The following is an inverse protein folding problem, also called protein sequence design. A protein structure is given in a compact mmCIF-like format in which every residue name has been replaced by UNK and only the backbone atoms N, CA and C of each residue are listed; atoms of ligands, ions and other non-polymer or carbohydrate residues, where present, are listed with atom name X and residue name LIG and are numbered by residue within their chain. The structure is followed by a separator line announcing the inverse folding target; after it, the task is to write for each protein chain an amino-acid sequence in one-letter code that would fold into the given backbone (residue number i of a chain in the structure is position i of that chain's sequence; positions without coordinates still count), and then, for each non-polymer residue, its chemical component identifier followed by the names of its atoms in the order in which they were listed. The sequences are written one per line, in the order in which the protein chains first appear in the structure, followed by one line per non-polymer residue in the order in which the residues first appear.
data_IF_808706019082
#
_entry.id   IF_808706019082
#
_cell.length_a   1.000
_cell.length_b   1.000
_cell.length_c   1.000
_cell.angle_alpha   90.00
_cell.angle_beta   90.00
_cell.angle_gamma   90.00
#
_symmetry.space_group_name_H-M   'P 1'
#
loop_
_entity.id
_entity.type
_entity.pdbx_description
1 polymer ?
#
# COMPACT_ATOMS: atom_id res chain seq x y z
N UNK A 1 12.71 17.56 -13.56
CA UNK A 1 13.09 17.04 -15.57
C UNK A 1 12.18 17.26 -16.47
N UNK A 2 13.16 17.81 -17.73
CA UNK A 2 12.37 17.50 -19.20
C UNK A 2 13.16 16.73 -20.11
N UNK A 3 14.17 16.17 -19.32
CA UNK A 3 14.62 14.63 -20.57
C UNK A 3 14.29 13.59 -21.00
N UNK A 4 14.40 13.38 -21.81
CA UNK A 4 14.03 12.23 -22.82
C UNK A 4 13.96 10.84 -21.50
N UNK A 5 13.34 9.86 -21.90
CA UNK A 5 13.00 8.91 -20.92
C UNK A 5 14.30 8.05 -21.20
N UNK A 6 14.39 7.80 -22.63
CA UNK A 6 15.31 7.10 -23.23
C UNK A 6 16.66 7.72 -23.04
N UNK A 7 17.21 8.88 -22.98
CA UNK A 7 18.66 9.37 -22.29
C UNK A 7 18.73 9.03 -21.03
N UNK A 8 17.55 9.06 -19.69
CA UNK A 8 17.88 8.75 -18.46
C UNK A 8 17.87 7.25 -18.47
N UNK A 9 17.05 6.33 -19.25
CA UNK A 9 16.86 4.45 -19.09
C UNK A 9 19.20 4.88 -19.54
N UNK A 10 19.52 5.57 -20.51
CA UNK A 10 20.80 5.11 -21.32
C UNK A 10 21.88 5.52 -20.02
N UNK A 11 21.72 6.65 -19.28
CA UNK A 11 23.07 6.95 -18.30
C UNK A 11 22.41 6.17 -16.73
N UNK A 12 21.34 5.63 -16.80
CA UNK A 12 21.42 4.90 -15.19
C UNK A 12 21.81 3.35 -15.93
N UNK A 13 21.73 3.03 -17.00
CA UNK A 13 22.22 1.54 -17.48
C UNK A 13 24.10 1.77 -17.65
N UNK A 14 24.33 2.66 -17.53
CA UNK A 14 26.00 3.14 -17.61
C UNK A 14 26.37 2.89 -15.99
N UNK A 15 25.23 3.86 -15.17
CA UNK A 15 25.71 3.92 -13.84
C UNK A 15 25.40 2.15 -13.04
N UNK A 16 24.43 1.44 -13.38
CA UNK A 16 24.22 -0.03 -13.00
C UNK A 16 25.63 -0.92 -13.83
N UNK A 17 25.85 -0.67 -14.61
CA UNK A 17 26.82 -1.31 -15.59
C UNK A 17 28.82 -0.78 -14.70
N UNK A 18 28.28 0.28 -13.85
CA UNK A 18 29.82 0.49 -13.08
C UNK A 18 29.64 -0.49 -11.68
N UNK A 19 28.70 -0.25 -11.05
CA UNK A 19 28.42 -1.27 -9.93
C UNK A 19 28.48 -2.53 -10.15
N UNK A 20 27.73 -2.90 -11.40
CA UNK A 20 28.16 -4.33 -11.84
C UNK A 20 27.35 -5.76 -10.70
N UNK A 21 27.81 -5.66 -9.69
CA UNK A 21 27.10 -6.41 -8.39
C UNK A 21 26.33 -5.78 -7.56
N UNK A 22 25.33 -6.02 -7.02
CA UNK A 22 24.34 -5.44 -5.57
C UNK A 22 23.61 -6.55 -4.92
N UNK A 23 23.75 -6.02 -3.64
CA UNK A 23 23.20 -6.69 -2.48
C UNK A 23 22.00 -6.57 -1.89
N UNK A 24 20.59 -7.77 -2.47
CA UNK A 24 19.84 -7.03 -2.20
C UNK A 24 19.21 -5.41 -3.03
N UNK A 25 18.09 -5.47 -2.32
CA UNK A 25 17.14 -3.61 -2.65
C UNK A 25 18.22 -3.00 -2.96
N UNK A 26 18.79 -1.97 -3.37
CA UNK A 26 19.70 -0.71 -2.90
C UNK A 26 19.30 -0.03 -3.80
N UNK A 27 19.21 1.75 -3.36
CA UNK A 27 19.14 2.98 -3.47
C UNK A 27 20.00 3.69 -3.38
N UNK A 28 20.66 4.15 -4.89
CA UNK A 28 21.72 5.21 -5.10
C UNK A 28 20.38 6.79 -4.89
N UNK A 29 20.87 7.41 -4.46
CA UNK A 29 20.41 9.02 -4.21
C UNK A 29 21.50 9.89 -4.65
N UNK A 30 22.92 9.91 -4.69
CA UNK A 30 23.60 10.59 -4.82
C UNK A 30 24.75 9.84 -6.59
N UNK A 31 24.80 10.94 -7.22
CA UNK A 31 25.35 10.25 -8.29
C UNK A 31 26.86 11.11 -8.19
N UNK A 32 27.81 10.44 -9.08
CA UNK A 32 28.73 11.63 -9.34
C UNK A 32 28.80 12.21 -11.57
N UNK A 33 27.90 11.59 -11.87
CA UNK A 33 27.60 11.84 -13.02
C UNK A 33 26.21 13.00 -13.11
N UNK A 34 26.60 14.41 -13.82
CA UNK A 34 26.23 15.29 -13.47
C UNK A 34 24.80 15.45 -14.05
N UNK A 35 24.68 14.88 -15.47
CA UNK A 35 23.61 14.11 -16.21
C UNK A 35 22.48 13.89 -15.01
N UNK A 36 22.43 12.76 -13.94
CA UNK A 36 21.98 11.79 -13.37
C UNK A 36 21.84 12.68 -12.16
N UNK A 37 22.58 13.75 -11.42
CA UNK A 37 22.26 14.35 -10.09
C UNK A 37 21.37 15.73 -10.87
N UNK A 38 21.58 16.29 -12.24
CA UNK A 38 20.01 16.95 -12.42
C UNK A 38 18.80 16.61 -12.99
N UNK A 39 18.84 15.50 -13.17
CA UNK A 39 17.69 14.64 -13.78
C UNK A 39 16.71 13.77 -13.22
N UNK A 40 17.78 12.85 -12.19
CA UNK A 40 17.19 12.07 -11.15
C UNK A 40 17.33 12.08 -10.25
N UNK A 41 16.29 11.79 -9.36
CA UNK A 41 16.33 12.43 -7.58
C UNK A 41 16.80 10.37 -7.28
N UNK A 42 16.36 9.47 -7.59
CA UNK A 42 16.80 8.27 -7.11
C UNK A 42 17.09 7.16 -7.92
N UNK A 43 17.73 6.37 -8.01
CA UNK A 43 17.75 4.78 -8.40
C UNK A 43 17.71 4.07 -7.64
N UNK A 44 16.45 2.80 -7.52
CA UNK A 44 16.09 1.81 -7.24
C UNK A 44 16.35 0.25 -7.66
N UNK A 45 16.95 -0.58 -7.14
CA UNK A 45 16.77 -1.88 -7.13
C UNK A 45 15.73 -2.43 -6.07
N UNK A 46 14.60 -3.24 -6.62
CA UNK A 46 13.17 -3.22 -6.03
C UNK A 46 13.37 -4.57 -6.01
N UNK A 47 12.30 -5.08 -4.80
CA UNK A 47 11.77 -6.66 -4.92
C UNK A 47 12.77 -7.65 -4.72
N UNK A 48 14.11 -7.12 -4.90
CA UNK A 48 15.05 -8.84 -5.30
C UNK A 48 15.06 -9.63 -3.80
N UNK A 49 14.17 -9.20 -2.19
CA UNK A 49 13.73 -10.32 -0.93
C UNK A 49 12.15 -10.33 -1.81
N UNK A 50 11.48 -10.55 -3.42
CA UNK A 50 10.38 -11.17 -3.58
C UNK A 50 10.62 -12.23 -4.47
N UNK A 51 12.05 -12.33 -4.94
CA UNK A 51 12.57 -13.26 -6.08
C UNK A 51 13.60 -14.48 -5.32
N UNK A 52 14.51 -13.37 -4.39
CA UNK A 52 15.32 -14.55 -4.02
C UNK A 52 15.14 -14.83 -2.58
N UNK A 53 15.04 -16.47 -2.45
CA UNK A 53 14.79 -16.78 -0.70
C UNK A 53 16.42 -16.31 0.11
N UNK A 54 17.64 -16.36 -0.58
CA UNK A 54 18.80 -15.68 -0.16
C UNK A 54 19.28 -14.76 -0.96
N UNK A 55 19.88 -13.81 0.28
CA UNK A 55 20.62 -12.82 -0.74
C UNK A 55 21.88 -12.90 -1.22
N UNK A 56 21.71 -13.56 -2.22
CA UNK A 56 23.42 -13.73 -2.95
C UNK A 56 22.85 -12.46 -3.42
N UNK A 57 24.85 -12.02 -3.91
CA UNK A 57 25.26 -10.99 -4.69
C UNK A 57 24.46 -11.12 -6.06
N UNK A 58 23.57 -10.17 -6.44
CA UNK A 58 23.53 -10.64 -7.87
C UNK A 58 24.09 -9.72 -9.01
N UNK A 59 24.85 -10.07 -9.76
CA UNK A 59 25.56 -9.77 -10.83
C UNK A 59 24.63 -9.27 -12.15
N UNK A 60 24.26 -7.89 -12.06
CA UNK A 60 23.22 -7.41 -12.87
C UNK A 60 23.66 -7.60 -14.33
N UNK A 61 25.10 -8.18 -15.08
CA UNK A 61 25.46 -8.41 -16.28
C UNK A 61 25.32 -9.28 -16.64
N UNK A 62 24.51 -10.41 -16.12
CA UNK A 62 23.64 -11.75 -16.59
C UNK A 62 22.18 -11.68 -16.25
N UNK A 63 21.76 -10.49 -15.97
CA UNK A 63 20.10 -10.26 -15.86
C UNK A 63 19.60 -9.47 -16.49
N UNK A 64 18.48 -9.89 -16.99
CA UNK A 64 17.68 -9.08 -18.19
C UNK A 64 17.20 -7.47 -17.01
N UNK A 65 17.66 -6.67 -17.22
CA UNK A 65 17.86 -5.40 -17.05
C UNK A 65 16.37 -4.84 -17.20
N UNK A 66 15.30 -4.32 -16.63
CA UNK A 66 14.29 -3.58 -16.54
C UNK A 66 14.21 -2.20 -16.12
N UNK A 67 14.04 -1.24 -17.09
CA UNK A 67 13.88 -0.07 -16.52
C UNK A 67 12.53 1.01 -16.38
N UNK A 68 12.14 1.33 -15.26
CA UNK A 68 10.69 1.97 -15.63
C UNK A 68 11.50 3.29 -14.83
N UNK A 69 11.37 4.56 -15.61
CA UNK A 69 11.42 5.91 -15.43
C UNK A 69 9.67 6.80 -15.64
N UNK A 70 10.09 7.35 -13.91
CA UNK A 70 8.86 7.69 -13.70
C UNK A 70 8.81 9.42 -13.60
N UNK A 71 7.83 9.86 -13.64
CA UNK A 71 7.87 11.32 -12.87
C UNK A 71 6.44 11.42 -11.48
N UNK A 72 7.02 11.76 -10.26
CA UNK A 72 5.90 12.29 -9.13
C UNK A 72 5.00 13.44 -9.99
N UNK A 73 3.86 12.89 -9.92
CA UNK A 73 2.88 14.07 -9.53
C UNK A 73 2.49 14.74 -8.35
N UNK A 74 2.76 16.01 -8.43
CA UNK A 74 3.02 16.98 -7.38
C UNK A 74 1.18 17.26 -6.72
N UNK A 75 0.37 17.05 -7.83
CA UNK A 75 -0.90 16.84 -7.60
C UNK A 75 -1.61 15.98 -6.92
N UNK A 76 -2.31 16.59 -5.35
CA UNK A 76 -2.84 15.73 -4.34
C UNK A 76 -4.13 15.31 -5.01
N UNK A 77 -5.16 14.68 -4.28
CA UNK A 77 -6.42 14.48 -4.81
C UNK A 77 -7.63 15.70 -5.37
N UNK A 78 -7.68 15.69 -6.50
CA UNK A 78 -8.60 16.30 -7.15
C UNK A 78 -10.40 15.61 -6.46
N UNK A 79 -10.88 16.23 -5.83
CA UNK A 79 -12.32 15.89 -5.15
C UNK A 79 -13.32 15.87 -6.68
N UNK A 80 -13.36 14.61 -6.89
CA UNK A 80 -14.83 14.30 -7.81
C UNK A 80 -16.01 15.05 -7.29
N UNK A 81 -16.78 16.09 -7.59
CA UNK A 81 -17.47 16.52 -7.00
C UNK A 81 -19.09 16.35 -8.12
N UNK A 82 -19.85 15.62 -8.01
CA UNK A 82 -21.40 15.57 -8.32
C UNK A 82 -21.94 17.25 -7.96
N UNK A 83 -22.16 17.89 -9.47
CA UNK A 83 -22.61 18.98 -9.29
C UNK A 83 -24.02 18.70 -9.04
N UNK A 84 -24.97 19.45 -7.92
CA UNK A 84 -26.33 19.24 -7.80
C UNK A 84 -26.48 20.75 -7.36
N UNK A 85 -27.94 21.57 -8.16
CA UNK A 85 -28.50 22.59 -8.09
C UNK A 85 -28.16 23.68 -6.99
N UNK A 86 -27.99 23.00 -5.88
CA UNK A 86 -27.82 24.07 -4.50
C UNK A 86 -26.52 23.43 -3.67
N UNK A 87 -25.97 22.12 -4.01
CA UNK A 87 -24.60 21.71 -3.42
C UNK A 87 -23.22 21.28 -3.76
N UNK A 88 -21.95 21.10 -3.69
CA UNK A 88 -21.46 20.47 -4.05
C UNK A 88 -21.42 19.23 -3.26
N UNK A 89 -21.38 18.05 -3.65
CA UNK A 89 -21.07 16.71 -3.17
C UNK A 89 -19.83 16.31 -3.50
N UNK A 90 -18.54 16.00 -2.45
CA UNK A 90 -17.70 14.85 -2.92
C UNK A 90 -18.08 13.53 -2.85
N UNK A 91 -18.17 12.69 -4.27
CA UNK A 91 -18.19 11.46 -4.54
C UNK A 91 -17.12 10.75 -3.94
N UNK A 92 -15.73 10.96 -4.81
CA UNK A 92 -14.53 10.44 -4.89
C UNK A 92 -13.28 11.10 -4.69
N UNK A 93 -12.51 10.60 -4.51
CA UNK A 93 -11.04 11.45 -3.98
C UNK A 93 -10.06 11.06 -5.60
N UNK A 94 -9.35 11.32 -6.38
CA UNK A 94 -9.20 11.49 -7.58
C UNK A 94 -7.48 11.87 -7.38
N UNK A 95 -6.46 10.36 -8.29
CA UNK A 95 -4.95 10.96 -8.13
C UNK A 95 -4.95 10.32 -9.40
N UNK A 96 -4.01 11.44 -9.89
CA UNK A 96 -2.84 11.24 -11.00
C UNK A 96 -1.90 10.31 -10.79
N UNK A 97 -1.77 9.07 -11.43
CA UNK A 97 -0.76 8.08 -11.19
C UNK A 97 0.76 8.29 -11.99
N UNK A 98 1.72 7.81 -11.76
CA UNK A 98 2.20 8.20 -9.98
C UNK A 98 2.59 9.28 -9.55
N UNK A 99 1.72 9.00 -8.18
CA UNK A 99 1.40 10.55 -7.29
C UNK A 99 2.74 10.56 -6.41
N UNK A 100 3.01 11.87 -5.88
CA UNK A 100 3.98 11.61 -5.10
C UNK A 100 3.64 11.45 -3.40
N UNK A 101 2.59 11.45 -3.40
CA UNK A 101 1.62 11.14 -1.69
C UNK A 101 2.05 9.59 -1.74
N UNK A 102 2.29 8.57 -2.55
CA UNK A 102 2.60 7.73 -2.47
C UNK A 102 3.93 6.80 -2.58
N UNK A 103 4.72 7.85 -2.99
CA UNK A 103 6.00 7.64 -3.08
C UNK A 103 6.89 6.96 -1.77
N UNK A 104 7.37 5.67 -1.92
CA UNK A 104 7.49 4.95 -0.61
C UNK A 104 6.78 4.22 0.01
N UNK A 105 5.75 4.35 -0.29
CA UNK A 105 4.31 3.91 0.52
C UNK A 105 4.62 2.39 0.43
N UNK A 106 4.90 1.62 -0.60
CA UNK A 106 4.83 0.36 -0.84
C UNK A 106 6.19 -0.28 -0.40
N UNK A 107 7.28 0.23 0.10
CA UNK A 107 8.38 -0.21 1.07
C UNK A 107 7.78 -0.35 2.48
N UNK A 108 7.16 1.06 2.84
CA UNK A 108 7.23 1.40 4.07
C UNK A 108 6.12 0.18 4.47
N UNK A 109 5.15 -0.56 3.74
CA UNK A 109 3.96 -1.64 4.27
C UNK A 109 4.77 -2.79 3.80
N UNK A 110 5.19 -3.65 5.53
CA UNK A 110 5.59 -4.69 6.39
C UNK A 110 4.26 -5.81 5.95
N UNK A 111 4.82 -7.20 5.56
CA UNK A 111 4.08 -7.86 5.60
C UNK A 111 4.86 -8.84 5.75
N UNK A 112 4.12 -10.34 6.04
CA UNK A 112 4.86 -11.66 6.36
C UNK A 112 5.04 -12.19 4.81
N UNK A 113 5.78 -13.07 4.16
CA UNK A 113 6.09 -13.57 2.72
C UNK A 113 4.83 -13.58 1.68
N UNK A 114 5.19 -13.39 0.99
CA UNK A 114 4.29 -13.45 -0.23
C UNK A 114 3.24 -12.52 -0.64
N UNK A 115 2.91 -11.81 0.28
CA UNK A 115 1.19 -10.77 0.47
C UNK A 115 1.78 -9.96 -0.77
N UNK A 116 2.83 -9.34 -0.84
CA UNK A 116 2.83 -8.29 -1.67
C UNK A 116 3.24 -9.01 -3.72
N UNK A 117 4.42 -10.15 -3.12
CA UNK A 117 4.28 -10.22 -4.61
C UNK A 117 3.31 -11.43 -5.11
N UNK A 118 2.24 -11.81 -4.28
CA UNK A 118 1.38 -12.47 -5.21
C UNK A 118 0.39 -11.56 -5.72
N UNK A 119 -0.29 -10.24 -5.17
CA UNK A 119 -1.03 -9.73 -5.57
C UNK A 119 -0.51 -8.88 -6.97
N UNK A 120 1.00 -8.37 -6.82
CA UNK A 120 1.52 -7.94 -7.94
C UNK A 120 1.73 -8.56 -8.97
N UNK A 121 2.29 -10.13 -8.61
CA UNK A 121 2.19 -10.92 -9.62
C UNK A 121 1.06 -11.54 -10.51
N UNK A 122 -0.17 -11.65 -9.42
CA UNK A 122 -1.98 -11.63 -9.81
C UNK A 122 -2.02 -10.50 -11.22
N UNK A 123 -2.13 -9.01 -10.59
CA UNK A 123 -2.52 -8.15 -10.97
C UNK A 123 -1.78 -7.88 -12.70
N UNK A 124 -0.51 -7.99 -12.54
CA UNK A 124 0.26 -8.04 -13.75
C UNK A 124 -0.17 -9.43 -14.68
N UNK A 125 -0.56 -10.50 -14.34
CA UNK A 125 -1.04 -11.90 -15.34
C UNK A 125 -2.18 -11.31 -15.53
N UNK A 126 -3.00 -10.66 -15.46
CA UNK A 126 -4.28 -10.21 -15.77
C UNK A 126 -4.27 -8.92 -16.80
N UNK A 127 -3.49 -8.21 -16.54
CA UNK A 127 -3.34 -7.34 -17.20
C UNK A 127 -2.90 -8.15 -18.96
N UNK A 128 -1.77 -9.14 -18.75
CA UNK A 128 -0.79 -10.09 -19.50
C UNK A 128 -2.23 -10.70 -20.24
N UNK A 129 -2.90 -11.24 -19.56
CA UNK A 129 -4.32 -12.33 -20.47
C UNK A 129 -4.96 -10.68 -20.98
N UNK A 130 -5.30 -9.46 -20.81
CA UNK A 130 -6.16 -8.94 -21.40
C UNK A 130 -5.66 -8.52 -22.02
N UNK A 131 -3.72 -7.94 -22.23
CA UNK A 131 -3.44 -7.67 -23.98
C UNK A 131 -3.30 -8.54 -24.35
N UNK A 132 -3.01 -9.93 -24.06
CA UNK A 132 -3.22 -10.72 -24.98
C UNK A 132 -4.29 -11.20 -25.33
N UNK A 133 -5.82 -10.43 -25.38
CA UNK A 133 -7.27 -10.88 -25.62
C UNK A 133 -7.54 -12.35 -25.09
N UNK A 134 -7.11 -12.56 -24.36
CA UNK A 134 -7.58 -14.11 -23.61
C UNK A 134 -9.03 -14.27 -23.67
N UNK A 135 -10.15 -15.53 -24.60
CA UNK A 135 -11.10 -15.10 -24.28
C UNK A 135 -11.46 -15.33 -22.72
N UNK A 136 -12.69 -14.69 -22.03
CA UNK A 136 -13.26 -14.44 -20.73
C UNK A 136 -14.08 -16.02 -20.99
N UNK A 137 -14.75 -16.05 -21.55
CA UNK A 137 -15.56 -17.70 -21.62
C UNK A 137 -14.77 -18.56 -21.40
N UNK A 138 -13.86 -18.99 -22.02
CA UNK A 138 -13.27 -19.63 -21.88
C UNK A 138 -11.82 -19.68 -20.65
N UNK A 139 -11.41 -19.11 -19.90
CA UNK A 139 -10.40 -18.40 -19.15
C UNK A 139 -11.27 -17.57 -18.26
N UNK A 140 -11.80 -17.44 -17.47
CA UNK A 140 -12.40 -16.90 -16.52
C UNK A 140 -11.18 -15.85 -15.32
N UNK A 141 -11.38 -15.00 -15.65
CA UNK A 141 -11.01 -14.10 -14.80
C UNK A 141 -11.64 -12.80 -14.38
N UNK A 142 -11.73 -12.24 -13.25
CA UNK A 142 -12.85 -11.00 -12.89
C UNK A 142 -11.37 -10.05 -12.23
N UNK A 143 -11.30 -8.56 -12.79
CA UNK A 143 -10.20 -8.05 -12.76
C UNK A 143 -10.96 -7.19 -10.98
N UNK A 144 -10.91 -7.66 -10.17
CA UNK A 144 -11.44 -7.54 -8.85
C UNK A 144 -10.55 -8.26 -7.82
N UNK A 145 -9.97 -7.77 -6.38
CA UNK A 145 -8.82 -8.08 -5.71
C UNK A 145 -9.70 -7.03 -4.46
N UNK A 146 -9.52 -8.34 -3.73
CA UNK A 146 -10.87 -8.53 -2.38
C UNK A 146 -9.41 -8.38 -0.96
N UNK A 147 -9.36 -7.37 -0.55
CA UNK A 147 -8.23 -7.42 0.78
C UNK A 147 -9.05 -7.51 2.42
N UNK A 148 -8.73 -8.05 2.87
CA UNK A 148 -9.77 -8.15 4.32
C UNK A 148 -9.24 -8.76 5.01
N UNK A 149 -9.60 -8.42 6.28
CA UNK A 149 -8.33 -8.26 7.77
C UNK A 149 -9.08 -7.21 8.66
N UNK A 150 -8.54 -7.11 9.70
CA UNK A 150 -8.68 -6.08 11.33
C UNK A 150 -8.18 -4.65 10.79
N UNK A 151 -8.92 -3.54 10.85
CA UNK A 151 -8.72 -2.02 10.79
C UNK A 151 -7.14 -2.15 11.48
N UNK A 152 -6.56 -0.81 10.41
CA UNK A 152 -5.03 -0.63 10.90
C UNK A 152 -4.49 -1.31 10.10
N UNK A 153 -4.57 -2.35 9.27
CA UNK A 153 -3.83 -3.36 8.46
C UNK A 153 -2.70 -2.52 7.86
N UNK A 154 -3.34 -2.02 7.05
CA UNK A 154 -2.82 -1.27 5.90
C UNK A 154 -3.73 -1.15 4.66
N UNK A 155 -4.50 -2.03 4.59
CA UNK A 155 -5.08 -2.68 3.50
C UNK A 155 -5.24 -1.41 2.23
N UNK A 156 -6.35 -0.76 2.51
CA UNK A 156 -6.16 1.10 1.76
C UNK A 156 -4.80 1.61 1.50
N UNK A 157 -3.83 1.32 2.48
CA UNK A 157 -2.56 1.79 2.05
C UNK A 157 -1.80 0.89 0.84
N UNK A 158 -1.85 -0.23 1.18
CA UNK A 158 -1.84 -1.38 0.02
C UNK A 158 -2.55 -1.58 -1.03
N UNK A 159 -3.59 -1.49 -1.18
CA UNK A 159 -3.73 -0.93 -2.81
C UNK A 159 -3.73 0.65 -3.37
N UNK A 160 -3.59 1.66 -2.47
CA UNK A 160 -2.87 2.77 -3.43
C UNK A 160 -1.08 2.41 -3.53
N UNK A 161 -0.43 1.51 -2.79
CA UNK A 161 0.77 1.54 -2.65
C UNK A 161 0.69 0.56 -4.27
N UNK A 162 0.21 -0.44 -4.79
CA UNK A 162 0.03 -1.37 -5.41
C UNK A 162 -0.59 -0.79 -6.70
N UNK A 163 -1.61 -0.09 -6.75
CA UNK A 163 -1.58 1.40 -7.92
C UNK A 163 -0.59 1.99 -8.74
N UNK A 164 0.47 2.65 -7.46
CA UNK A 164 1.33 3.21 -7.80
C UNK A 164 2.59 2.47 -8.22
N UNK A 165 2.98 1.04 -7.89
CA UNK A 165 3.84 0.30 -8.47
C UNK A 165 3.55 -0.32 -9.64
N UNK A 166 2.47 -0.63 -9.97
CA UNK A 166 1.87 -1.20 -10.99
C UNK A 166 1.78 0.13 -12.26
N UNK A 167 1.73 1.03 -12.04
CA UNK A 167 1.62 2.15 -12.72
C UNK A 167 3.23 2.30 -13.25
N UNK A 168 4.25 1.98 -12.54
CA UNK A 168 5.54 2.18 -12.67
C UNK A 168 5.64 0.94 -13.21
N UNK A 169 5.69 0.32 -13.24
CA UNK A 169 6.30 -1.35 -13.82
C UNK A 169 5.82 -1.10 -15.43
N UNK A 170 3.95 -0.69 -15.59
CA UNK A 170 3.53 -0.99 -16.91
C UNK A 170 3.79 0.64 -17.65
N UNK A 171 5.05 1.47 -17.26
CA UNK A 171 5.33 2.31 -17.90
C UNK A 171 5.65 2.40 -19.36
N UNK A 172 5.72 1.12 -19.93
CA UNK A 172 5.79 0.50 -21.14
C UNK A 172 4.57 0.65 -21.64
N UNK A 173 3.95 0.21 -21.45
CA UNK A 173 1.99 -0.03 -21.82
C UNK A 173 0.91 0.70 -21.38
N UNK A 174 1.37 1.46 -20.41
CA UNK A 174 0.66 3.15 -20.37
C UNK A 174 1.56 3.68 -19.93
N UNK A 175 0.52 5.15 -20.62
CA UNK A 175 1.53 6.15 -19.87
C UNK A 175 1.44 6.98 -18.66
N UNK A 176 0.17 6.58 -18.20
CA UNK A 176 -0.17 7.17 -17.02
C UNK A 176 -0.94 6.30 -16.01
N UNK A 177 -1.57 6.88 -14.51
CA UNK A 177 -2.38 6.07 -14.24
C UNK A 177 -3.58 6.57 -13.71
N UNK A 178 -4.67 6.22 -13.44
CA UNK A 178 -5.58 7.25 -12.39
C UNK A 178 -6.13 5.95 -11.05
N UNK A 179 -6.34 6.60 -10.22
CA UNK A 179 -6.61 6.09 -8.73
C UNK A 179 -8.43 7.13 -8.50
N UNK A 180 -9.22 6.41 -8.42
CA UNK A 180 -10.53 6.36 -8.06
C UNK A 180 -10.45 6.09 -6.67
N UNK A 181 -10.76 6.34 -5.48
CA UNK A 181 -10.95 5.72 -4.41
C UNK A 181 -12.58 6.25 -3.73
N UNK A 182 -13.48 5.56 -3.44
CA UNK A 182 -14.50 5.29 -3.26
C UNK A 182 -14.74 5.16 -1.39
N UNK A 183 -15.27 5.96 -0.86
CA UNK A 183 -15.71 5.34 0.62
C UNK A 183 -16.59 5.27 0.56
N UNK A 184 -17.12 3.63 0.60
CA UNK A 184 -18.26 3.20 0.60
C UNK A 184 -19.12 4.19 1.79
N UNK A 185 -18.87 4.38 3.48
CA UNK A 185 -19.37 4.43 4.43
C UNK A 185 -19.94 6.65 4.14
N UNK A 186 -19.11 6.70 3.36
CA UNK A 186 -19.40 8.60 2.65
C UNK A 186 -20.86 7.83 1.42
N UNK A 187 -20.90 6.90 0.87
CA UNK A 187 -21.53 6.81 -0.46
C UNK A 187 -22.91 6.53 0.07
N UNK A 188 -23.30 5.62 1.18
CA UNK A 188 -24.77 5.93 1.94
C UNK A 188 -24.95 7.14 2.97
N UNK A 189 -24.00 7.43 3.76
CA UNK A 189 -24.78 8.46 4.22
C UNK A 189 -24.93 9.90 3.75
N UNK A 190 -24.44 10.36 2.63
CA UNK A 190 -25.10 11.34 2.10
C UNK A 190 -26.03 11.95 0.83
N UNK A 191 -26.18 10.39 0.48
CA UNK A 191 -27.15 9.61 -0.62
C UNK A 191 -28.66 9.17 -0.50
N UNK A 192 -29.03 9.10 0.88
CA UNK A 192 -30.74 7.82 1.40
C UNK A 192 -31.69 8.59 0.43
N UNK A 193 -31.80 9.54 -0.05
CA UNK A 193 -32.76 10.04 -0.91
C UNK A 193 -32.57 10.13 -2.22
N UNK A 194 -31.33 10.50 -2.89
CA UNK A 194 -31.35 10.80 -4.47
C UNK A 194 -30.30 9.34 -4.87
N UNK A 195 -29.67 8.84 -4.22
CA UNK A 195 -28.55 7.94 -4.61
C UNK A 195 -28.38 7.00 -5.89
N UNK A 196 -29.45 6.36 -6.49
CA UNK A 196 -29.13 5.56 -7.77
C UNK A 196 -28.45 6.41 -9.10
N UNK A 197 -29.06 7.72 -8.97
CA UNK A 197 -28.74 8.44 -10.05
C UNK A 197 -27.17 9.16 -10.04
N UNK A 198 -27.07 9.20 -8.95
CA UNK A 198 -25.86 9.79 -8.43
C UNK A 198 -24.58 9.00 -8.79
N UNK A 199 -24.47 7.86 -8.25
CA UNK A 199 -23.84 6.39 -8.38
C UNK A 199 -23.37 6.19 -9.79
N UNK A 200 -24.63 6.75 -10.45
CA UNK A 200 -24.90 6.41 -11.99
C UNK A 200 -23.92 7.22 -12.47
N UNK A 201 -23.93 8.89 -12.03
CA UNK A 201 -23.48 9.68 -12.66
C UNK A 201 -21.73 9.68 -12.58
N UNK A 202 -21.29 8.96 -11.13
CA UNK A 202 -20.09 8.96 -10.87
C UNK A 202 -19.48 7.87 -11.33
N UNK A 203 -20.17 7.17 -11.99
CA UNK A 203 -19.36 5.79 -12.39
C UNK A 203 -19.33 6.11 -14.19
N UNK A 204 -20.13 6.99 -14.97
CA UNK A 204 -20.10 7.63 -16.14
C UNK A 204 -19.03 8.37 -16.19
N UNK A 205 -18.29 9.40 -14.79
CA UNK A 205 -17.02 10.10 -15.20
C UNK A 205 -15.84 9.23 -14.94
N UNK A 206 -16.14 7.66 -14.23
CA UNK A 206 -15.08 6.61 -14.12
C UNK A 206 -14.97 6.19 -15.94
N UNK A 207 -16.11 5.78 -16.40
CA UNK A 207 -16.36 5.46 -17.23
C UNK A 207 -15.24 6.52 -18.34
N UNK A 208 -15.72 7.81 -18.48
CA UNK A 208 -14.63 8.64 -19.46
C UNK A 208 -13.47 8.67 -19.21
N UNK A 209 -12.78 8.15 -17.87
CA UNK A 209 -11.51 8.02 -17.58
C UNK A 209 -11.00 6.80 -18.35
N UNK A 210 -11.72 5.55 -18.16
CA UNK A 210 -11.37 4.66 -18.60
C UNK A 210 -11.26 4.83 -20.11
N UNK A 211 -12.00 5.43 -20.76
CA UNK A 211 -12.01 5.55 -22.34
C UNK A 211 -10.72 5.50 -22.82
N UNK A 212 -9.96 6.36 -21.93
CA UNK A 212 -8.06 6.63 -22.20
C UNK A 212 -7.48 5.19 -22.25
N UNK A 213 -7.03 4.88 -23.45
CA UNK A 213 -6.56 3.76 -23.47
C UNK A 213 -4.68 3.42 -23.33
N UNK A 214 -4.03 5.01 -22.54
CA UNK A 214 -3.13 4.78 -22.86
C UNK A 214 -3.21 5.29 -21.07
N UNK A 215 -3.70 4.73 -20.17
CA UNK A 215 -4.35 5.50 -18.53
C UNK A 215 -4.38 3.87 -18.29
N UNK A 216 -3.92 3.46 -17.05
CA UNK A 216 -4.12 2.89 -16.35
C UNK A 216 -5.02 2.88 -15.03
N UNK A 217 -6.30 2.50 -15.08
CA UNK A 217 -7.26 3.08 -13.89
C UNK A 217 -7.48 2.22 -13.05
N UNK A 218 -7.26 2.26 -12.23
CA UNK A 218 -7.80 1.59 -10.55
C UNK A 218 -8.85 2.65 -9.83
N UNK A 219 -10.27 1.17 -9.74
CA UNK A 219 -10.98 1.78 -8.70
C UNK A 219 -10.46 1.14 -7.79
N UNK A 220 -10.62 2.38 -6.64
CA UNK A 220 -10.56 1.75 -4.67
C UNK A 220 -11.99 1.75 -4.61
N UNK A 221 -12.44 0.62 -3.74
CA UNK A 221 -14.07 0.95 -3.24
C UNK A 221 -13.40 0.46 -1.50
N UNK A 222 -13.15 1.05 -0.68
CA UNK A 222 -12.91 1.26 0.94
C UNK A 222 -14.41 0.69 1.60
N UNK A 223 -14.41 -0.44 2.22
CA UNK A 223 -14.64 -0.57 3.72
C UNK A 223 -16.60 -0.99 3.06
N UNK A 224 -16.02 -1.61 2.04
CA UNK A 224 -16.96 -3.15 1.54
C UNK A 224 -18.19 -3.20 2.80
N UNK A 225 -18.17 -3.50 3.80
CA UNK A 225 -18.73 -4.19 5.00
C UNK A 225 -19.91 -3.36 4.87
N UNK A 226 -19.49 -1.82 4.43
CA UNK A 226 -20.84 -0.77 5.02
C UNK A 226 -22.44 -0.97 3.89
N UNK A 227 -21.66 -1.34 2.82
CA UNK A 227 -22.31 -2.01 1.74
C UNK A 227 -23.47 -3.04 2.41
N UNK A 228 -22.54 -3.83 2.68
CA UNK A 228 -23.41 -5.59 2.84
C UNK A 228 -24.13 -5.34 4.39
N UNK A 229 -23.79 -4.55 4.93
CA UNK A 229 -24.31 -4.05 6.79
C UNK A 229 -25.28 -3.60 6.17
N UNK A 230 -26.00 -2.26 5.26
CA UNK A 230 -26.91 -1.49 4.59
C UNK A 230 -28.05 -2.64 4.02
N UNK A 231 -27.60 -4.16 3.17
CA UNK A 231 -28.32 -4.54 2.63
C UNK A 231 -28.82 -5.58 3.40
N UNK A 232 -28.31 -5.98 4.64
CA UNK A 232 -28.71 -6.78 5.81
C UNK A 232 -29.59 -6.15 6.67
N UNK A 233 -29.63 -4.64 6.42
CA UNK A 233 -30.48 -4.23 7.48
C UNK A 233 -31.62 -3.76 6.86
N UNK A 234 -31.56 -3.77 5.64
CA UNK A 234 -32.91 -3.12 5.07
C UNK A 234 -33.90 -5.14 4.56
N UNK A 235 -33.05 -6.13 4.46
CA UNK A 235 -33.83 -7.41 5.37
C UNK A 235 -34.41 -7.75 5.88
N UNK A 236 -33.66 -6.83 7.26
CA UNK A 236 -34.36 -7.26 8.68
C UNK A 236 -35.11 -5.69 8.20
N UNK A 237 -35.95 -5.05 7.66
CA UNK A 237 -36.63 -4.24 7.73
C UNK A 237 -36.60 -3.25 8.64
N UNK A 238 -35.17 -3.02 8.69
CA UNK A 238 -34.94 -2.10 9.35
C UNK A 238 -34.51 -0.62 8.67
N UNK A 239 -33.85 -0.55 7.80
CA UNK A 239 -33.56 0.85 7.05
C UNK A 239 -34.65 0.79 5.98
N UNK A 240 -34.45 1.52 4.78
CA UNK A 240 -35.49 1.64 3.46
C UNK A 240 -35.00 1.42 2.82
N UNK A 241 -35.86 0.58 1.63
CA UNK A 241 -35.64 -0.44 0.56
C UNK A 241 -34.43 0.64 -0.33
N UNK A 242 -34.51 1.53 -0.35
CA UNK A 242 -33.23 2.89 -1.47
C UNK A 242 -31.91 2.30 -1.13
N UNK A 243 -31.61 1.74 0.25
CA UNK A 243 -30.03 1.43 0.43
C UNK A 243 -29.53 0.20 -0.34
N UNK A 244 -30.66 -0.88 -0.31
CA UNK A 244 -30.77 -2.08 -1.35
C UNK A 244 -30.24 -1.54 -3.11
N UNK A 245 -31.26 -0.46 -3.57
CA UNK A 245 -30.96 -0.11 -5.06
C UNK A 245 -29.55 0.41 -4.93
N UNK A 246 -29.26 1.20 -3.88
CA UNK A 246 -27.51 1.99 -4.15
C UNK A 246 -26.88 0.76 -4.08
N UNK A 247 -26.69 -0.45 -3.52
CA UNK A 247 -25.42 -1.22 -3.51
C UNK A 247 -26.02 -1.87 -4.69
N UNK A 248 -27.13 -2.39 -5.16
CA UNK A 248 -27.53 -2.59 -6.80
C UNK A 248 -26.96 -1.93 -7.36
N UNK A 249 -27.14 -0.99 -7.80
CA UNK A 249 -26.61 0.28 -8.63
C UNK A 249 -24.92 -0.31 -8.66
N UNK A 250 -24.26 -0.08 -7.91
CA UNK A 250 -22.86 0.02 -7.47
C UNK A 250 -22.01 -1.97 -8.12
N UNK A 251 -23.30 -2.06 -7.73
CA UNK A 251 -22.21 -3.58 -8.23
C UNK A 251 -22.44 -3.81 -9.63
N UNK A 252 -23.61 -3.28 -9.84
CA UNK A 252 -23.68 -3.13 -11.30
C UNK A 252 -23.06 -2.60 -12.20
N UNK A 253 -22.57 -1.37 -11.83
CA UNK A 253 -21.64 -0.65 -11.64
C UNK A 253 -20.46 -1.40 -12.54
N UNK A 254 -19.79 -2.06 -10.96
CA UNK A 254 -18.78 -2.64 -11.06
C UNK A 254 -18.63 -3.80 -12.18
N UNK A 255 -19.63 -4.68 -12.32
CA UNK A 255 -19.87 -5.59 -13.63
C UNK A 255 -19.08 -5.03 -14.93
N UNK A 256 -19.93 -3.49 -15.20
CA UNK A 256 -20.06 -3.36 -16.63
C UNK A 256 -18.20 -2.61 -16.53
N UNK A 257 -17.63 -2.24 -15.52
CA UNK A 257 -16.25 -1.40 -15.66
C UNK A 257 -15.51 -2.28 -15.83
N UNK A 258 -15.46 -3.71 -15.12
CA UNK A 258 -14.27 -4.64 -14.96
C UNK A 258 -14.30 -5.43 -16.98
N UNK A 259 -14.91 -5.19 -17.21
CA UNK A 259 -14.98 -5.46 -18.62
C UNK A 259 -14.07 -4.78 -19.31
N UNK A 260 -12.99 -3.63 -18.83
CA UNK A 260 -12.66 -2.78 -19.78
C UNK A 260 -10.94 -3.24 -19.33
N UNK A 261 -9.98 -3.64 -20.84
CA UNK A 261 -8.80 -4.20 -20.31
C UNK A 261 -7.77 -3.21 -19.51
N UNK A 262 -7.98 -2.19 -19.16
CA UNK A 262 -7.31 -1.11 -18.53
C UNK A 262 -7.56 -0.35 -17.38
N UNK A 263 -8.67 -2.00 -16.68
CA UNK A 263 -9.23 -1.71 -15.62
C UNK A 263 -8.83 -2.38 -13.95
N UNK A 264 -8.55 -2.21 -13.12
CA UNK A 264 -8.28 -3.03 -11.93
C UNK A 264 -9.22 -2.63 -11.02
N UNK A 265 -9.88 -3.37 -9.97
CA UNK A 265 -10.93 -2.80 -8.97
C UNK A 265 -9.76 -3.73 -7.84
N UNK A 266 -10.19 -2.43 -6.60
CA UNK A 266 -9.69 -2.87 -5.55
C UNK A 266 -10.28 -2.64 -4.43
N UNK A 267 -10.68 -3.30 -3.63
CA UNK A 267 -11.68 -3.44 -2.49
C UNK A 267 -11.19 -3.61 -1.45
N UNK A 268 -11.56 -2.65 -0.41
CA UNK A 268 -10.85 -3.42 1.25
C UNK A 268 -12.56 -3.72 2.18
N UNK A 269 -12.28 -4.82 2.67
CA UNK A 269 -13.21 -5.13 4.08
C UNK A 269 -12.50 -5.08 5.46
N UNK A 270 -12.79 -4.21 6.65
CA UNK A 270 -12.35 -4.66 7.78
C UNK A 270 -13.02 -6.16 8.65
N UNK A 271 -14.04 -6.21 8.10
CA UNK A 271 -14.68 -7.72 8.54
C UNK A 271 -14.33 -9.01 8.00
N UNK A 272 -13.52 -10.06 8.78
CA UNK A 272 -12.76 -11.54 8.79
C UNK A 272 -14.26 -12.39 7.96
N UNK A 273 -14.93 -12.53 8.82
CA UNK A 273 -16.13 -13.42 9.00
C UNK A 273 -17.19 -13.53 7.74
N UNK A 274 -17.70 -12.10 7.95
CA UNK A 274 -19.44 -11.66 7.33
C UNK A 274 -19.21 -11.37 5.80
N UNK A 275 -18.19 -11.09 4.84
CA UNK A 275 -17.68 -9.99 4.15
C UNK A 275 -19.05 -10.46 2.75
N UNK A 276 -19.85 -9.78 2.35
CA UNK A 276 -20.79 -9.77 0.90
C UNK A 276 -20.62 -10.44 0.14
N UNK A 277 -21.62 -12.09 -0.03
CA UNK A 277 -21.70 -12.94 -0.93
C UNK A 277 -21.18 -12.14 -2.59
N UNK A 278 -21.51 -10.96 -2.69
CA UNK A 278 -21.48 -10.29 -3.71
C UNK A 278 -20.17 -9.72 -3.91
N UNK A 279 -19.68 -9.46 -3.32
CA UNK A 279 -17.85 -9.06 -3.18
C UNK A 279 -17.18 -10.11 -3.77
N UNK A 280 -17.48 -11.00 -2.64
CA UNK A 280 -16.59 -12.83 -2.55
C UNK A 280 -16.49 -13.32 -4.00
N UNK A 281 -18.07 -13.02 -4.38
CA UNK A 281 -18.27 -14.24 -5.94
C UNK A 281 -17.29 -13.15 -6.97
N UNK A 282 -17.42 -12.21 -6.87
CA UNK A 282 -16.27 -11.41 -8.01
C UNK A 282 -15.11 -10.92 -7.82
N UNK A 283 -14.49 -11.31 -6.24
CA UNK A 283 -13.32 -11.25 -6.56
C UNK A 283 -12.28 -12.36 -6.68
N UNK A 284 -11.39 -12.30 -7.68
CA UNK A 284 -10.43 -13.33 -8.42
C UNK A 284 -9.64 -13.68 -7.17
N UNK A 285 -8.88 -12.57 -6.43
CA UNK A 285 -7.90 -12.74 -5.09
C UNK A 285 -9.09 -12.28 -4.14
N UNK A 286 -8.67 -12.74 -2.91
CA UNK A 286 -9.41 -12.54 -1.73
C UNK A 286 -7.83 -12.76 -0.88
N UNK A 287 -7.17 -12.01 -0.59
CA UNK A 287 -6.31 -11.62 0.35
C UNK A 287 -6.49 -11.38 1.86
N UNK A 288 -6.42 -12.49 2.90
CA UNK A 288 -6.46 -11.95 4.15
C UNK A 288 -5.21 -10.95 4.36
N UNK A 289 -5.32 -10.01 5.30
CA UNK A 289 -3.90 -8.92 5.84
C UNK A 289 -4.24 -8.49 7.28
N UNK A 290 -4.10 -9.66 7.65
CA UNK A 290 -3.79 -9.67 9.48
C UNK A 290 -2.82 -8.96 10.05
N UNK A 291 -2.59 -8.95 11.42
CA UNK A 291 -1.69 -8.09 12.46
C UNK A 291 -0.05 -8.45 11.94
N UNK A 292 0.74 -7.71 11.85
CA UNK A 292 2.07 -8.31 11.36
C UNK A 292 2.36 -9.11 12.54
N UNK A 293 3.48 -10.11 11.99
CA UNK A 293 3.95 -11.15 12.73
C UNK A 293 5.45 -10.42 13.52
N UNK A 294 6.16 -11.00 14.57
CA UNK A 294 7.31 -10.36 15.40
C UNK A 294 7.99 -10.33 14.59
N UNK A 295 8.63 -10.60 13.02
CA UNK A 295 9.61 -10.19 12.41
C UNK A 295 8.97 -9.07 11.08
N UNK A 296 7.67 -9.20 10.80
CA UNK A 296 7.57 -7.96 10.29
C UNK A 296 7.32 -6.84 11.38
N UNK A 297 7.07 -6.68 12.47
CA UNK A 297 6.81 -6.37 13.71
C UNK A 297 8.52 -5.12 13.62
N UNK A 298 9.47 -5.91 14.18
CA UNK A 298 10.83 -5.98 13.99
C UNK A 298 11.25 -5.08 12.78
N UNK A 299 11.00 -5.29 11.42
CA UNK A 299 11.21 -4.41 10.51
C UNK A 299 10.51 -3.35 10.57
N UNK A 300 9.26 -3.35 10.77
CA UNK A 300 8.64 -1.89 11.06
C UNK A 300 9.46 -0.83 11.68
N UNK A 301 9.79 -1.05 13.32
CA UNK A 301 10.52 -0.49 14.17
C UNK A 301 12.04 -0.15 13.90
N UNK A 302 13.04 -1.35 13.27
CA UNK A 302 14.18 -0.86 12.69
C UNK A 302 13.76 -0.22 11.63
N UNK A 303 13.06 0.39 10.80
CA UNK A 303 12.51 1.43 9.98
C UNK A 303 12.06 2.62 10.53
N UNK A 304 11.27 2.96 11.63
CA UNK A 304 11.24 3.95 12.47
C UNK A 304 12.67 4.61 13.11
N UNK A 305 13.29 4.13 13.86
CA UNK A 305 14.24 4.04 14.23
C UNK A 305 15.42 5.08 13.58
N UNK A 306 15.56 4.14 12.29
CA UNK A 306 16.99 4.57 11.21
C UNK A 306 16.06 5.75 10.37
N UNK A 307 14.99 6.44 10.25
CA UNK A 307 14.65 7.29 10.38
C UNK A 307 14.73 8.85 11.15
N UNK A 308 14.27 7.96 12.33
CA UNK A 308 14.69 8.81 13.95
C UNK A 308 15.56 9.45 13.97
N UNK A 309 16.81 8.35 13.83
CA UNK A 309 18.37 8.36 13.76
C UNK A 309 18.52 9.67 12.33
N UNK A 310 17.98 9.74 11.33
CA UNK A 310 18.32 10.15 9.87
C UNK A 310 17.96 11.70 10.53
N UNK A 311 16.64 11.64 11.52
CA UNK A 311 16.24 13.20 11.92
C UNK A 311 17.40 13.67 13.24
N UNK A 312 18.04 12.92 13.59
CA UNK A 312 18.68 12.99 14.87
C UNK A 312 17.92 13.70 16.27
N UNK A 313 16.53 12.93 16.00
CA UNK A 313 16.40 12.78 17.37
C UNK A 313 16.80 11.57 17.99
N UNK A 314 17.48 10.68 17.73
CA UNK A 314 17.86 9.96 18.03
C UNK A 314 19.47 9.72 18.00
N UNK A 315 20.32 10.30 19.21
CA UNK A 315 21.26 10.40 18.88
C UNK A 315 22.71 9.93 19.96
N UNK A 316 23.36 9.26 19.70
CA UNK A 316 24.25 9.38 18.36
C UNK A 316 23.55 8.13 17.31
N UNK A 317 24.02 8.11 16.46
CA UNK A 317 23.24 7.36 15.36
C UNK A 317 24.13 5.80 15.57
N UNK A 318 23.16 4.65 15.29
CA UNK A 318 24.29 3.22 15.93
C UNK A 318 23.66 2.47 14.87
N UNK A 319 24.09 1.76 14.34
CA UNK A 319 24.04 0.63 13.67
C UNK A 319 23.00 -0.66 14.11
N UNK A 320 21.74 -1.26 13.84
CA UNK A 320 21.42 -1.99 14.18
C UNK A 320 21.01 -3.34 13.40
N UNK A 321 21.18 -4.54 13.80
CA UNK A 321 21.63 -5.77 13.23
C UNK A 321 20.31 -6.09 12.81
N UNK A 322 19.83 -6.62 11.62
CA UNK A 322 18.80 -7.31 10.80
C UNK A 322 17.88 -8.96 11.28
N UNK A 323 16.63 -9.40 11.61
CA UNK A 323 16.90 -10.68 12.40
C UNK A 323 17.67 -11.50 11.40
N UNK A 324 17.78 -11.26 10.31
CA UNK A 324 19.23 -12.20 9.62
C UNK A 324 20.58 -12.41 9.86
N UNK A 325 20.46 -11.41 10.77
CA UNK A 325 22.18 -11.19 11.16
C UNK A 325 22.40 -11.18 12.60
N UNK A 326 21.17 -11.38 13.11
CA UNK A 326 20.88 -11.81 14.60
C UNK A 326 21.26 -13.43 14.79
N UNK A 327 20.32 -13.99 13.56
CA UNK A 327 20.14 -15.82 13.39
C UNK A 327 21.53 -15.78 12.66
N UNK A 328 22.48 -15.26 11.87
CA UNK A 328 23.82 -15.62 11.14
C UNK A 328 24.61 -15.99 13.31
N UNK A 329 24.61 -14.51 13.80
CA UNK A 329 25.49 -14.84 15.26
C UNK A 329 24.93 -15.86 16.24
N UNK A 330 23.97 -16.33 15.85
CA UNK A 330 23.20 -17.52 16.74
C UNK A 330 22.49 -16.58 17.84
N UNK A 331 21.64 -15.61 17.77
CA UNK A 331 21.56 -14.71 18.88
C UNK A 331 22.39 -14.49 20.20
N UNK A 332 23.82 -14.30 20.00
CA UNK A 332 24.56 -14.33 21.17
C UNK A 332 24.29 -12.81 21.67
N UNK A 333 24.50 -12.39 23.19
CA UNK A 333 24.85 -11.38 23.18
C UNK A 333 25.44 -10.63 23.29
N UNK A 334 26.26 -9.23 22.90
CA UNK A 334 27.22 -8.73 22.97
C UNK A 334 27.12 -7.20 22.63
N UNK A 335 28.15 -6.46 22.26
CA UNK A 335 28.01 -4.78 22.49
C UNK A 335 27.24 -4.48 20.94
N UNK A 336 28.05 -5.53 20.31
CA UNK A 336 26.61 -5.13 18.80
C UNK A 336 25.37 -5.73 18.28
N UNK A 337 25.20 -6.58 19.46
CA UNK A 337 23.52 -7.41 19.29
C UNK A 337 22.59 -7.50 20.50
N UNK A 338 23.42 -6.29 21.60
CA UNK A 338 22.55 -6.00 22.66
C UNK A 338 21.16 -5.58 22.71
N UNK A 339 21.57 -4.49 21.73
CA UNK A 339 20.35 -3.64 21.29
C UNK A 339 18.99 -3.86 20.14
N UNK A 340 19.61 -4.79 19.46
CA UNK A 340 18.80 -5.23 18.10
C UNK A 340 18.17 -6.67 18.93
N UNK A 341 18.60 -7.22 20.00
CA UNK A 341 18.12 -8.78 20.64
C UNK A 341 16.82 -8.14 21.68
N UNK A 342 17.42 -6.73 22.27
CA UNK A 342 16.06 -5.79 22.68
C UNK A 342 14.82 -5.59 22.22
N UNK A 343 15.43 -4.81 20.78
CA UNK A 343 14.34 -4.62 19.81
C UNK A 343 13.82 -6.06 19.52
N UNK A 344 14.06 -7.30 19.37
CA UNK A 344 13.74 -8.61 18.93
C UNK A 344 12.66 -8.69 20.51
N UNK A 345 13.10 -8.56 21.56
CA UNK A 345 12.03 -8.64 22.66
C UNK A 345 10.95 -7.86 22.74
N UNK A 346 10.92 -6.53 22.32
CA UNK A 346 10.10 -5.92 22.23
C UNK A 346 9.05 -6.10 20.80
N UNK A 347 9.49 -6.58 20.07
CA UNK A 347 8.66 -6.78 18.98
C UNK A 347 7.95 -8.22 19.22
N UNK A 348 8.21 -9.29 19.98
CA UNK A 348 7.75 -10.38 20.54
C UNK A 348 6.45 -9.75 21.61
N UNK A 349 7.03 -9.37 22.03
CA UNK A 349 6.05 -8.66 23.12
C UNK A 349 4.50 -7.50 22.82
N UNK A 350 5.16 -6.43 21.16
CA UNK A 350 4.33 -6.10 20.40
C UNK A 350 3.43 -6.69 19.80
N UNK A 351 3.20 -8.30 19.65
CA UNK A 351 2.24 -8.97 19.00
C UNK A 351 0.97 -8.62 19.26
N UNK A 352 0.22 -8.59 18.07
CA UNK A 352 -1.45 -8.81 18.00
C UNK A 352 -1.60 -7.20 17.92
N UNK A 353 -0.80 -5.90 17.85
CA UNK A 353 -0.91 -4.65 17.51
C UNK A 353 -0.65 -4.51 15.96
N UNK A 354 -2.03 -3.81 15.70
CA UNK A 354 -1.98 -3.07 14.00
C UNK A 354 -0.53 -2.62 13.61
N UNK A 355 -1.19 -2.47 12.42
CA UNK A 355 0.26 -1.71 11.91
C UNK A 355 0.37 -0.06 12.21
N UNK A 356 -1.12 0.61 12.15
CA UNK A 356 -1.32 1.61 12.66
C UNK A 356 -1.13 2.10 13.79
N UNK A 357 -0.83 1.27 14.95
CA UNK A 357 -0.72 1.31 16.58
C UNK A 357 0.78 1.61 16.36
N UNK A 358 1.60 0.25 15.85
CA UNK A 358 3.05 -0.05 15.62
C UNK A 358 3.58 1.85 15.35
N UNK A 359 3.28 1.86 14.03
CA UNK A 359 3.80 3.17 13.79
C UNK A 359 3.63 4.29 14.43
N UNK A 360 2.37 4.27 15.44
CA UNK A 360 1.86 5.35 16.60
C UNK A 360 3.19 5.24 17.71
N UNK A 361 3.54 3.87 18.17
CA UNK A 361 4.31 4.08 19.23
C UNK A 361 5.62 4.76 19.56
N UNK A 362 6.43 4.98 18.42
CA UNK A 362 7.65 5.87 18.55
C UNK A 362 7.12 7.12 19.14
N UNK A 363 6.05 7.40 18.34
CA UNK A 363 5.53 9.44 19.00
C UNK A 363 5.42 9.11 20.23
N UNK A 364 4.63 7.63 20.66
CA UNK A 364 3.89 8.15 22.11
C UNK A 364 4.88 7.71 23.24
N UNK A 365 6.02 6.98 22.82
CA UNK A 365 6.74 6.44 23.62
C UNK A 365 7.82 8.00 24.08
N UNK A 366 7.97 8.78 22.98
CA UNK A 366 8.53 10.26 22.84
C UNK A 366 7.84 11.06 23.43
N UNK A 367 6.39 10.78 23.59
CA UNK A 367 5.45 12.05 24.03
C UNK A 367 5.47 12.26 25.84
N UNK A 368 5.43 10.62 26.44
CA UNK A 368 5.46 10.20 27.65
C UNK A 368 6.37 9.62 28.28
N UNK A 369 7.46 9.34 27.75
CA UNK A 369 8.92 9.28 28.79
C UNK A 369 9.59 9.84 28.28
N UNK A 370 10.01 10.81 27.08
CA UNK A 370 11.55 11.17 26.87
C UNK A 370 11.20 12.80 26.98
N UNK A 371 10.36 13.61 26.09
CA UNK A 371 10.24 14.87 26.02
C UNK A 371 10.93 15.66 26.47
N UNK A 372 12.14 15.23 25.12
CA UNK A 372 13.83 16.18 24.99
C UNK A 372 13.66 15.83 23.30
N UNK A 373 14.77 17.15 22.66
CA UNK A 373 14.67 16.99 21.55
C UNK A 373 15.63 15.83 20.89
N UNK A 374 16.30 15.39 21.93
CA UNK A 374 17.42 14.32 21.72
C UNK A 374 17.75 13.39 22.85
N UNK A 375 17.34 11.89 22.40
CA UNK A 375 17.57 10.23 22.99
C UNK A 375 18.85 9.65 22.42
N UNK A 376 19.10 9.26 23.20
CA UNK A 376 19.85 7.95 23.19
C UNK A 376 19.16 6.70 22.80
N UNK A 377 19.42 5.75 22.19
CA UNK A 377 19.14 4.40 21.21
C UNK A 377 18.55 3.47 22.11
N UNK A 378 19.29 3.49 23.96
CA UNK A 378 19.09 2.89 24.73
C UNK A 378 17.94 3.03 25.49
N UNK A 379 17.72 4.32 25.62
CA UNK A 379 16.86 5.29 26.50
C UNK A 379 15.51 5.13 25.41
N UNK A 380 15.38 5.49 24.31
CA UNK A 380 14.58 4.97 23.46
C UNK A 380 13.80 3.59 23.40
N UNK A 381 14.61 3.00 23.35
CA UNK A 381 14.06 1.54 23.57
C UNK A 381 13.22 1.23 25.08
N UNK A 382 14.04 1.39 25.92
CA UNK A 382 13.12 1.92 27.25
C UNK A 382 11.53 2.59 27.09
N UNK A 383 11.57 3.63 26.49
CA UNK A 383 10.95 4.16 26.51
C UNK A 383 9.60 3.70 25.30
N UNK A 384 9.85 3.34 24.47
CA UNK A 384 9.14 2.17 23.65
C UNK A 384 8.43 1.10 23.83
N UNK A 385 9.17 0.50 24.99
CA UNK A 385 8.71 -0.76 25.65
C UNK A 385 7.78 -0.31 26.48
N UNK A 386 7.90 0.61 27.48
CA UNK A 386 7.28 1.29 28.47
C UNK A 386 5.44 1.77 27.47
N UNK A 387 5.41 2.31 26.48
CA UNK A 387 4.57 2.69 25.66
C UNK A 387 4.05 1.54 25.13
N UNK A 388 4.79 0.58 24.65
CA UNK A 388 4.07 -0.82 24.20
C UNK A 388 2.71 -1.95 25.97
N UNK A 389 3.84 -1.51 26.71
CA UNK A 389 2.96 -1.91 28.18
C UNK A 389 1.48 -1.18 28.44
N UNK A 390 1.45 0.56 28.49
CA UNK A 390 0.31 1.13 28.03
C UNK A 390 -0.89 0.88 27.18
N UNK A 391 -0.12 0.85 25.85
CA UNK A 391 -0.85 0.18 24.53
C UNK A 391 -1.87 -0.79 25.00
N UNK A 392 -1.05 -2.13 25.62
CA UNK A 392 -1.97 -3.23 25.97
C UNK A 392 -2.44 -2.65 27.41
N UNK A 393 -2.24 -2.23 28.71
CA UNK A 393 -3.21 -1.73 28.68
C UNK A 393 -4.46 -1.13 28.90
N UNK A 394 -4.12 -0.05 28.29
CA UNK A 394 -5.42 0.83 27.54
C UNK A 394 -6.37 -0.24 26.18
N UNK A 395 -5.67 -0.91 25.89
CA UNK A 395 -6.76 -1.88 24.98
C UNK A 395 -7.30 -2.81 26.33
N UNK A 396 -6.87 -3.63 27.02
CA UNK A 396 -7.64 -4.53 28.47
C UNK A 396 -8.57 -3.72 28.95
N UNK A 397 -8.32 -1.93 29.53
CA UNK A 397 -9.51 -1.30 29.70
C UNK A 397 -10.63 -1.02 28.76
N UNK A 398 -10.52 -1.19 27.59
CA UNK A 398 -11.50 -1.49 26.48
C UNK A 398 -12.46 -2.16 26.19
N UNK A 399 -11.96 -3.17 26.24
CA UNK A 399 -12.64 -4.83 26.52
C UNK A 399 -13.47 -5.23 27.56
N UNK A 400 -12.97 -4.78 28.86
CA UNK A 400 -13.50 -4.61 29.96
C UNK A 400 -14.94 -3.57 30.51
N UNK A 401 -15.12 -2.80 29.46
CA UNK A 401 -16.32 -2.46 29.32
C UNK A 401 -17.17 -2.91 27.93
#
# INVERSE_FOLDING_TARGET
STAKKEDVKLNVRKLLNRHNIVFGDYTWTEFDEPFLTRNVQSVSIVDTELKVKDPQPIDLSTCTVALHVFQLNEGGPSSENLEEETENIIAANHWLLPAAEFHGLWDSLVYDAEVKSHLLDYVMTTLLFSDKNVDSNLITWNRVVLLHGPPGTGKTSLCKALAQKLTIRLSSRYRYGQLIEINSHSLFSKWFSESGKLVTRMFQKIQDLIDDKDALVFVLIDEVESLTAARNACRAGTEPSDAIRVVNAVLTQIDQIKRHSNVVILTTSNITERIDVAFVDRADIRQYVGPPSAAAIFKIYLSCLEELMKCQIIYPRQQLLTLRELEMIGFIENNVSKLSLLLSEISRKSEGLSGRVLRKLPFLAHALYIQAPTVTIEGFLQALSLAVDRQFEDRKKLSCV
#
